data_IF_019179908282
#
_entry.id   IF_019179908282
#
_cell.length_a   1.000
_cell.length_b   1.000
_cell.length_c   1.000
_cell.angle_alpha   90.00
_cell.angle_beta   90.00
_cell.angle_gamma   90.00
#
_symmetry.space_group_name_H-M   'P 1'
#
loop_
_entity.id
_entity.type
_entity.pdbx_description
1 polymer ?
#
# COMPACT_ATOMS: atom_id res chain seq x y z
N UNK A 1 -9.80 -8.01 -8.11
CA UNK A 1 -8.05 -9.05 -8.51
C UNK A 1 -7.47 -7.61 -7.60
N UNK A 2 -6.11 -8.08 -7.13
CA UNK A 2 -5.70 -7.08 -6.96
C UNK A 2 -4.31 -6.60 -8.16
N UNK A 3 -4.43 -5.26 -8.14
CA UNK A 3 -3.63 -5.41 -9.77
C UNK A 3 -2.69 -4.63 -9.44
N UNK A 4 -1.53 -5.75 -9.14
CA UNK A 4 -0.31 -5.47 -8.41
C UNK A 4 0.69 -5.85 -10.04
N UNK A 5 1.34 -4.78 -9.85
CA UNK A 5 2.05 -4.75 -11.08
C UNK A 5 3.69 -5.11 -10.64
N UNK A 6 4.31 -5.83 -11.58
CA UNK A 6 5.78 -5.93 -11.21
C UNK A 6 6.60 -4.83 -11.63
N UNK A 7 7.50 -4.43 -10.68
CA UNK A 7 8.93 -3.34 -10.88
C UNK A 7 10.26 -4.54 -10.57
N UNK A 8 11.19 -4.09 -12.14
CA UNK A 8 12.18 -4.29 -11.81
C UNK A 8 12.65 -3.32 -10.84
N UNK A 9 13.43 -3.82 -9.95
CA UNK A 9 14.03 -3.04 -9.27
C UNK A 9 15.64 -2.49 -9.24
N UNK A 10 16.30 -3.03 -9.85
CA UNK A 10 17.79 -2.92 -10.19
C UNK A 10 17.62 -1.99 -11.48
N UNK A 11 16.63 -2.33 -12.53
CA UNK A 11 16.83 -1.17 -13.54
C UNK A 11 15.50 -0.90 -13.81
N UNK A 12 14.90 -0.14 -13.07
CA UNK A 12 13.46 0.36 -13.10
C UNK A 12 13.31 1.28 -13.91
N UNK A 13 12.67 0.76 -15.37
CA UNK A 13 12.22 0.97 -16.71
C UNK A 13 11.62 2.66 -16.83
N UNK A 14 10.88 3.34 -17.66
CA UNK A 14 10.42 4.03 -18.14
C UNK A 14 8.99 3.89 -17.76
N UNK A 15 8.78 2.56 -17.95
CA UNK A 15 7.58 2.03 -17.55
C UNK A 15 7.20 1.60 -15.96
N UNK A 16 7.66 1.83 -14.77
CA UNK A 16 7.76 1.69 -13.84
C UNK A 16 6.74 2.94 -13.40
N UNK A 17 7.05 4.64 -13.87
CA UNK A 17 6.34 5.49 -13.41
C UNK A 17 5.15 5.46 -14.95
N UNK A 18 5.21 5.50 -15.91
CA UNK A 18 4.23 5.37 -17.31
C UNK A 18 3.07 4.70 -16.71
N UNK A 19 3.18 3.06 -15.90
CA UNK A 19 2.22 2.49 -16.37
C UNK A 19 1.12 2.88 -14.97
N UNK A 20 1.82 3.02 -13.58
CA UNK A 20 0.52 3.96 -12.76
C UNK A 20 0.47 5.15 -13.26
N UNK A 21 1.02 5.96 -13.72
CA UNK A 21 0.18 7.27 -13.66
C UNK A 21 -0.59 7.41 -15.06
N UNK A 22 -0.47 5.90 -15.97
CA UNK A 22 -1.48 6.06 -16.67
C UNK A 22 -2.73 5.45 -16.14
N UNK A 23 -2.43 4.39 -15.25
CA UNK A 23 -3.87 3.97 -14.79
C UNK A 23 -4.16 4.94 -13.48
N UNK A 24 -3.91 5.61 -12.91
CA UNK A 24 -4.44 7.14 -12.32
C UNK A 24 -5.12 7.57 -13.10
N UNK A 25 -4.81 8.40 -14.06
CA UNK A 25 -5.21 9.29 -15.35
C UNK A 25 -6.68 8.38 -16.15
N UNK A 26 -6.39 7.28 -16.38
CA UNK A 26 -7.33 6.79 -17.25
C UNK A 26 -8.74 5.87 -16.51
N UNK A 27 -8.31 5.53 -15.24
CA UNK A 27 -9.64 5.18 -14.41
C UNK A 27 -9.37 5.55 -13.32
N UNK A 28 -11.00 5.34 -12.51
CA UNK A 28 -11.52 5.78 -11.22
C UNK A 28 -10.36 4.60 -10.15
N UNK A 29 -9.36 4.42 -10.67
CA UNK A 29 -8.62 3.28 -9.15
C UNK A 29 -7.54 4.54 -8.18
N UNK A 30 -7.09 3.96 -7.31
CA UNK A 30 -6.06 4.55 -6.55
C UNK A 30 -4.92 3.61 -6.34
N UNK A 31 -3.86 4.12 -6.43
CA UNK A 31 -2.40 3.65 -5.95
C UNK A 31 -1.86 4.00 -5.00
N UNK A 32 -1.39 1.96 -4.19
CA UNK A 32 -0.98 1.94 -2.48
C UNK A 32 0.44 1.66 -2.88
N UNK A 33 1.41 2.59 -2.63
CA UNK A 33 2.46 2.62 -2.50
C UNK A 33 3.65 2.43 -1.44
N UNK A 34 4.76 2.11 -1.47
CA UNK A 34 5.85 1.96 -0.10
C UNK A 34 6.82 3.36 -0.61
N UNK A 35 6.43 4.46 -0.15
CA UNK A 35 7.28 5.40 -0.35
C UNK A 35 8.93 5.52 -0.34
N UNK A 36 9.25 4.77 0.87
CA UNK A 36 10.73 4.60 0.52
C UNK A 36 11.21 3.51 -0.63
N UNK A 37 10.48 2.52 -0.88
CA UNK A 37 10.93 1.66 -1.91
C UNK A 37 11.27 0.33 -0.74
N UNK A 38 11.39 0.52 -0.03
CA UNK A 38 12.44 -0.54 0.82
C UNK A 38 11.03 -0.96 2.21
N UNK A 39 11.69 -2.69 2.35
CA UNK A 39 10.93 -2.39 3.86
C UNK A 39 12.13 -2.04 4.98
N UNK A 40 13.49 -1.73 4.83
CA UNK A 40 14.27 -1.81 5.66
C UNK A 40 14.71 -0.09 5.48
N UNK A 41 14.17 0.96 5.35
CA UNK A 41 14.39 2.65 4.74
C UNK A 41 13.18 2.82 4.79
N UNK A 42 12.95 4.18 5.90
CA UNK A 42 12.32 4.95 6.52
C UNK A 42 12.08 6.13 5.28
N UNK A 43 13.24 6.16 4.69
CA UNK A 43 13.46 7.57 3.74
C UNK A 43 12.71 7.76 1.99
N UNK A 44 11.95 8.36 2.25
CA UNK A 44 10.85 9.11 1.30
C UNK A 44 11.51 9.15 -0.39
N UNK A 45 11.50 8.01 -0.83
CA UNK A 45 11.98 8.08 -1.89
C UNK A 45 11.15 9.27 -3.68
N UNK A 46 11.28 9.80 -4.54
CA UNK A 46 11.08 10.83 -4.99
C UNK A 46 10.05 10.22 -6.12
N UNK A 47 10.18 8.95 -6.16
CA UNK A 47 9.41 8.04 -7.59
C UNK A 47 7.79 8.66 -6.85
N UNK A 48 7.39 8.56 -5.78
CA UNK A 48 5.88 8.98 -5.49
C UNK A 48 5.66 10.45 -5.94
N UNK A 49 6.47 11.43 -5.60
CA UNK A 49 6.35 12.93 -5.72
C UNK A 49 6.11 12.93 -7.73
N UNK A 50 7.20 11.97 -8.44
CA UNK A 50 6.75 12.13 -9.54
C UNK A 50 5.81 11.68 -10.15
N UNK A 51 5.10 10.07 -9.84
CA UNK A 51 3.66 9.63 -9.80
C UNK A 51 2.72 10.79 -9.73
N UNK A 52 2.29 11.21 -8.72
CA UNK A 52 1.31 12.21 -8.23
C UNK A 52 1.62 13.46 -9.03
N UNK A 53 2.91 13.51 -9.52
CA UNK A 53 2.78 14.81 -10.21
C UNK A 53 2.31 14.69 -11.58
N UNK A 54 2.46 13.69 -12.30
CA UNK A 54 2.23 13.36 -13.70
C UNK A 54 0.84 12.81 -14.17
N UNK A 55 0.53 12.26 -12.79
CA UNK A 55 -1.24 12.17 -12.72
C UNK A 55 -2.23 13.03 -12.20
N UNK A 56 -1.43 14.06 -11.70
CA UNK A 56 -2.27 14.90 -10.86
C UNK A 56 -3.14 14.64 -10.22
N UNK A 57 -2.70 14.03 -9.14
CA UNK A 57 -3.42 13.51 -8.07
C UNK A 57 -2.85 13.96 -6.63
N UNK A 58 -3.71 13.81 -5.83
CA UNK A 58 -3.12 13.98 -4.15
C UNK A 58 -2.82 13.00 -3.90
N UNK A 59 -1.39 12.84 -2.83
CA UNK A 59 -1.16 12.26 -2.15
C UNK A 59 -2.25 11.54 -0.97
N UNK A 60 -2.61 10.61 -0.51
CA UNK A 60 -2.67 10.21 1.39
C UNK A 60 -2.17 9.26 2.18
N UNK A 61 -1.06 10.22 2.68
CA UNK A 61 -0.23 9.29 3.68
C UNK A 61 -1.00 8.55 4.74
N UNK A 62 -0.68 7.27 4.77
CA UNK A 62 -1.60 6.26 5.78
C UNK A 62 -0.68 5.51 6.24
N UNK A 63 -0.58 5.79 8.10
CA UNK A 63 0.25 4.76 8.52
C UNK A 63 -0.13 3.62 9.44
N UNK A 64 0.41 2.45 9.36
CA UNK A 64 -0.14 0.85 10.07
C UNK A 64 0.90 1.20 11.08
N UNK A 65 -0.15 0.90 12.15
CA UNK A 65 0.60 0.50 13.20
C UNK A 65 -0.37 -0.46 13.97
N UNK A 66 0.85 -1.84 14.04
CA UNK A 66 0.04 -3.36 14.12
C UNK A 66 0.98 -4.05 14.54
N UNK A 67 0.70 -5.32 14.47
CA UNK A 67 1.51 -6.53 14.77
C UNK A 67 2.14 -6.33 13.37
N UNK A 68 3.56 -6.68 13.69
CA UNK A 68 4.49 -7.10 12.18
C UNK A 68 4.50 -8.57 12.17
N UNK A 69 4.12 -9.32 12.88
CA UNK A 69 4.14 -11.01 13.24
C UNK A 69 2.76 -11.35 13.18
N UNK A 70 2.45 -13.07 12.48
CA UNK A 70 1.34 -13.40 12.62
C UNK A 70 0.80 -13.69 13.83
N UNK A 71 2.13 -13.77 15.27
CA UNK A 71 1.44 -14.17 16.42
C UNK A 71 0.96 -13.07 16.85
N UNK A 72 1.59 -11.52 16.84
CA UNK A 72 0.47 -10.64 17.55
C UNK A 72 -0.59 -10.63 16.91
N UNK A 73 -1.08 -10.78 15.42
CA UNK A 73 -2.48 -10.82 14.90
C UNK A 73 -3.52 -11.80 16.29
N UNK A 74 -2.73 -13.20 15.75
CA UNK A 74 -3.47 -14.13 16.59
C UNK A 74 -3.42 -13.80 18.42
N UNK A 75 -2.56 -13.73 18.61
CA UNK A 75 -2.82 -12.52 20.20
C UNK A 75 -3.27 -11.54 20.67
N UNK A 76 -3.99 -10.51 19.29
CA UNK A 76 -5.06 -9.89 19.54
C UNK A 76 -4.25 -8.47 19.69
N UNK A 77 -3.15 -8.28 19.25
CA UNK A 77 -2.84 -7.15 19.36
C UNK A 77 -3.57 -5.81 18.29
N UNK A 78 -3.67 -4.88 18.87
CA UNK A 78 -4.52 -4.25 18.23
C UNK A 78 -3.88 -3.63 16.94
N UNK A 79 -4.55 -3.51 15.65
CA UNK A 79 -4.39 -2.83 14.86
C UNK A 79 -5.01 -1.53 14.17
N UNK A 80 -4.31 -0.24 13.74
CA UNK A 80 -4.24 0.94 13.66
C UNK A 80 -4.33 1.13 12.32
N UNK A 81 -4.99 2.17 11.32
CA UNK A 81 -4.45 2.35 10.31
C UNK A 81 -4.96 3.79 10.48
N UNK A 82 -4.13 5.26 10.74
CA UNK A 82 -4.44 6.48 10.65
C UNK A 82 -4.16 7.08 8.87
N UNK A 83 -4.85 7.80 8.74
CA UNK A 83 -4.98 8.20 6.89
C UNK A 83 -4.65 9.60 7.87
N UNK A 84 -3.80 9.89 7.27
CA UNK A 84 -3.23 11.51 6.81
C UNK A 84 -3.99 12.20 6.02
N UNK A 85 -3.71 14.33 6.36
CA UNK A 85 -4.40 14.81 4.89
C UNK A 85 -3.89 14.49 3.78
N UNK A 86 -4.65 14.51 3.26
CA UNK A 86 -4.18 14.63 1.40
C UNK A 86 -3.53 16.11 1.02
N UNK A 87 -2.09 15.64 0.69
CA UNK A 87 -1.17 16.20 0.23
C UNK A 87 -1.00 16.83 -1.03
N UNK A 88 -1.35 17.67 -1.27
CA UNK A 88 -1.64 18.95 -2.35
C UNK A 88 0.13 18.58 -3.34
N UNK A 89 -0.10 18.81 -4.11
CA UNK A 89 1.40 19.40 -4.91
C UNK A 89 1.36 19.69 -5.87
N UNK A 90 0.13 20.74 -6.61
CA UNK A 90 -0.52 21.30 -7.41
C UNK A 90 0.71 22.78 -7.20
N UNK A 91 1.24 23.13 -6.40
CA UNK A 91 1.41 24.66 -6.52
C UNK A 91 3.44 24.59 -7.18
N UNK A 92 3.62 23.21 -6.94
CA UNK A 92 4.89 22.72 -7.28
C UNK A 92 5.13 22.75 -9.40
N UNK A 93 5.54 24.11 -9.89
CA UNK A 93 5.35 24.47 -11.06
C UNK A 93 6.33 23.13 -11.74
N UNK A 94 7.58 22.73 -11.48
CA UNK A 94 8.39 21.57 -11.90
C UNK A 94 8.72 20.95 -10.69
N UNK A 95 9.11 19.36 -11.08
CA UNK A 95 9.58 18.31 -10.48
C UNK A 95 11.26 18.53 -10.71
N UNK A 96 11.92 19.60 -10.05
CA UNK A 96 13.47 19.80 -9.77
C UNK A 96 13.66 18.77 -8.35
N UNK A 97 15.15 18.48 -8.20
CA UNK A 97 15.69 17.85 -6.80
C UNK A 97 15.09 18.67 -5.64
N UNK A 98 15.16 19.49 -5.43
CA UNK A 98 14.76 20.27 -4.55
C UNK A 98 13.36 20.41 -4.23
N UNK A 99 12.41 20.57 -5.27
CA UNK A 99 11.07 19.89 -5.06
C UNK A 99 10.77 18.80 -4.69
N UNK A 100 11.46 17.28 -5.54
CA UNK A 100 11.31 16.13 -4.88
C UNK A 100 11.11 15.99 -3.59
N UNK A 101 12.59 16.72 -2.51
CA UNK A 101 13.11 16.73 -1.26
C UNK A 101 11.59 17.59 -0.57
N UNK A 102 11.49 18.70 -0.56
CA UNK A 102 10.07 19.35 -0.20
C UNK A 102 9.30 18.12 -0.23
N UNK A 103 8.60 17.22 -1.35
CA UNK A 103 7.60 16.96 -1.31
C UNK A 103 7.80 15.40 -0.33
N UNK A 104 8.75 15.09 -0.44
CA UNK A 104 9.42 13.83 0.46
C UNK A 104 9.53 14.41 1.71
N UNK A 105 9.39 15.81 2.40
CA UNK A 105 9.40 16.39 3.64
C UNK A 105 7.98 16.59 4.12
N UNK A 106 7.46 17.12 3.40
CA UNK A 106 5.91 17.00 3.26
C UNK A 106 4.93 15.87 3.72
N UNK A 107 5.96 14.71 3.24
CA UNK A 107 5.02 13.33 3.32
C UNK A 107 5.83 12.76 4.75
N UNK A 108 6.72 12.74 4.85
CA UNK A 108 7.62 12.43 6.09
C UNK A 108 6.94 12.89 7.39
N UNK A 109 7.02 14.75 7.34
CA UNK A 109 6.43 15.12 8.56
C UNK A 109 4.79 15.13 8.75
N UNK A 110 4.22 14.17 7.83
CA UNK A 110 2.84 13.74 8.27
C UNK A 110 2.62 12.35 8.63
N UNK A 111 3.81 11.70 8.08
CA UNK A 111 3.86 10.56 8.97
C UNK A 111 4.18 10.22 10.45
N UNK A 112 5.53 11.47 10.90
CA UNK A 112 5.38 11.89 12.09
C UNK A 112 4.54 12.11 13.01
N UNK A 113 4.23 12.97 12.57
CA UNK A 113 2.21 13.24 13.55
C UNK A 113 1.18 12.61 12.97
N UNK A 114 1.23 11.42 12.31
CA UNK A 114 0.36 10.50 12.21
C UNK A 114 0.91 9.02 13.41
N UNK A 115 2.22 8.96 13.26
CA UNK A 115 2.80 8.52 14.67
C UNK A 115 2.21 8.93 15.93
N UNK A 116 2.94 9.86 16.24
CA UNK A 116 2.81 10.72 17.51
C UNK A 116 1.27 10.79 17.56
N UNK A 117 0.58 10.66 16.69
CA UNK A 117 -1.19 10.78 17.22
C UNK A 117 -1.41 9.38 17.70
N UNK A 118 -0.99 8.12 16.84
CA UNK A 118 -0.92 6.76 16.93
C UNK A 118 -0.58 6.34 18.21
N UNK A 119 0.90 6.89 18.89
CA UNK A 119 1.09 6.79 20.00
C UNK A 119 0.44 7.15 21.17
N UNK A 120 -0.48 8.08 20.82
CA UNK A 120 -1.49 8.65 22.02
C UNK A 120 -2.68 7.82 21.97
N UNK A 121 -3.17 6.51 21.42
CA UNK A 121 -4.30 5.63 21.54
C UNK A 121 -3.62 4.16 21.79
N UNK A 122 -2.61 3.87 21.58
CA UNK A 122 -1.77 3.09 22.18
C UNK A 122 -1.47 2.82 23.37
N UNK A 123 -2.28 3.78 24.43
CA UNK A 123 -2.00 3.39 25.74
C UNK A 123 -3.36 2.64 26.25
N UNK A 124 -3.08 1.45 26.85
CA UNK A 124 -3.61 0.77 28.10
C UNK A 124 -4.16 0.01 28.06
N UNK A 125 -5.01 -0.74 26.87
CA UNK A 125 -5.79 -1.85 26.69
C UNK A 125 -4.81 -3.11 26.61
N UNK A 126 -4.58 -4.00 27.99
CA UNK A 126 -4.45 -5.01 27.60
C UNK A 126 -5.56 -5.75 27.04
N UNK A 127 -4.78 -6.79 25.69
CA UNK A 127 -6.38 -7.45 25.35
C UNK A 127 -6.65 -8.82 26.76
N UNK A 128 -8.18 -8.05 26.57
CA UNK A 128 -8.80 -9.18 27.71
C UNK A 128 -8.20 -10.93 27.08
N UNK A 129 -8.07 -11.73 28.06
CA UNK A 129 -7.73 -13.33 27.84
C UNK A 129 -8.91 -14.19 27.42
N UNK A 130 -10.22 -13.45 27.58
CA UNK A 130 -11.22 -14.24 27.26
C UNK A 130 -11.48 -14.40 25.64
N UNK A 131 -10.79 -13.52 25.15
CA UNK A 131 -11.12 -13.03 23.48
C UNK A 131 -10.03 -13.97 22.87
N UNK A 132 -9.22 -14.91 23.57
CA UNK A 132 -8.40 -15.75 22.82
C UNK A 132 -9.51 -17.06 23.10
N UNK A 133 -10.45 -17.56 23.26
CA UNK A 133 -11.10 -18.61 23.42
C UNK A 133 -11.55 -18.88 21.44
N UNK A 134 -12.71 -17.63 21.37
CA UNK A 134 -12.83 -17.22 20.03
C UNK A 134 -11.90 -16.53 18.79
N UNK A 135 -11.32 -15.79 19.15
CA UNK A 135 -10.31 -15.23 18.39
C UNK A 135 -9.18 -16.45 18.05
N UNK A 136 -8.48 -17.98 18.46
CA UNK A 136 -8.05 -18.86 18.22
C UNK A 136 -8.75 -19.61 17.30
N UNK A 137 -9.94 -20.49 17.16
CA UNK A 137 -10.49 -20.99 16.11
C UNK A 137 -11.09 -20.05 15.15
N UNK A 138 -11.52 -18.72 15.04
CA UNK A 138 -12.26 -17.75 14.17
C UNK A 138 -10.14 -17.74 12.90
N UNK A 139 -9.29 -17.74 13.69
CA UNK A 139 -8.37 -17.24 13.16
C UNK A 139 -7.56 -19.16 12.40
N UNK A 140 -7.82 -19.88 13.26
CA UNK A 140 -8.12 -21.50 11.89
C UNK A 140 -8.93 -21.27 10.74
N UNK A 141 -9.72 -20.97 11.34
CA UNK A 141 -10.82 -21.24 9.99
C UNK A 141 -10.49 -19.87 8.96
N UNK A 142 -10.01 -18.47 9.34
CA UNK A 142 -9.72 -17.72 8.10
C UNK A 142 -7.81 -18.30 7.87
N UNK A 143 -7.12 -19.07 8.04
CA UNK A 143 -6.32 -19.33 7.72
C UNK A 143 -6.71 -20.52 6.73
N UNK A 144 -7.72 -21.67 7.20
CA UNK A 144 -8.19 -22.46 5.56
C UNK A 144 -9.03 -21.80 4.62
N UNK A 145 -9.66 -21.11 5.00
CA UNK A 145 -10.01 -20.01 3.92
C UNK A 145 -9.51 -19.43 2.58
N UNK A 146 -8.10 -18.69 3.20
CA UNK A 146 -7.11 -18.26 2.78
C UNK A 146 -6.62 -19.43 2.02
N UNK A 147 -6.56 -20.48 2.64
CA UNK A 147 -5.61 -21.50 1.71
C UNK A 147 -6.53 -22.23 0.52
N UNK A 148 -7.58 -22.39 0.59
CA UNK A 148 -9.04 -22.66 0.04
C UNK A 148 -8.76 -21.73 -1.50
N UNK A 149 -8.94 -20.47 -0.79
CA UNK A 149 -8.68 -19.67 -2.10
C UNK A 149 -7.37 -19.51 -2.34
N UNK A 150 -6.31 -19.45 -2.43
CA UNK A 150 -5.08 -19.31 -3.15
C UNK A 150 -5.17 -21.14 -3.75
N UNK A 151 -5.75 -21.89 -3.04
CA UNK A 151 -5.70 -23.48 -3.65
C UNK A 151 -6.45 -23.19 -4.91
N UNK A 152 -7.93 -22.57 -5.20
CA UNK A 152 -8.73 -22.42 -6.40
C UNK A 152 -8.21 -21.47 -6.48
N UNK A 153 -7.62 -20.15 -6.84
CA UNK A 153 -7.01 -19.01 -7.67
C UNK A 153 -5.78 -19.95 -7.89
N UNK A 154 -5.13 -20.92 -7.47
CA UNK A 154 -4.30 -21.71 -8.80
C UNK A 154 -4.91 -22.63 -9.50
N UNK A 155 -5.78 -23.28 -9.33
CA UNK A 155 -6.37 -24.11 -10.32
C UNK A 155 -7.03 -23.55 -11.43
N UNK A 156 -7.97 -21.88 -10.94
CA UNK A 156 -8.26 -21.04 -11.69
C UNK A 156 -7.80 -20.89 -12.83
N UNK A 157 -6.06 -20.47 -12.53
CA UNK A 157 -5.11 -20.37 -13.10
C UNK A 157 -4.41 -21.04 -14.97
N UNK A 158 -4.78 -22.28 -14.44
CA UNK A 158 -4.58 -23.07 -15.62
C UNK A 158 -5.50 -23.27 -16.28
N UNK A 159 -7.26 -22.83 -15.91
CA UNK A 159 -8.28 -22.82 -16.46
C UNK A 159 -8.31 -21.60 -17.46
N UNK A 160 -7.84 -20.41 -17.20
CA UNK A 160 -7.80 -18.85 -17.60
C UNK A 160 -6.91 -18.45 -17.56
N UNK A 161 -6.53 -18.33 -18.97
CA UNK A 161 -5.11 -17.60 -19.19
C UNK A 161 -5.50 -16.42 -19.68
N UNK A 162 -4.97 -15.07 -18.57
CA UNK A 162 -5.08 -14.08 -18.60
C UNK A 162 -4.78 -12.73 -19.59
N UNK A 163 -3.72 -13.65 -20.56
CA UNK A 163 -3.12 -13.01 -21.48
C UNK A 163 -3.98 -13.00 -22.92
N UNK A 164 -4.21 -14.09 -22.90
CA UNK A 164 -5.57 -14.24 -24.10
C UNK A 164 -6.54 -13.43 -23.83
N UNK A 165 -7.31 -12.95 -22.85
CA UNK A 165 -8.42 -11.90 -22.62
C UNK A 165 -7.57 -10.47 -22.68
N UNK A 166 -6.26 -10.29 -22.46
CA UNK A 166 -5.65 -9.06 -22.65
C UNK A 166 -5.55 -8.59 -23.77
N UNK A 167 -5.25 -9.78 -25.11
CA UNK A 167 -5.14 -9.28 -26.56
C UNK A 167 -6.20 -9.03 -27.06
N UNK A 168 -7.26 -9.43 -26.15
CA UNK A 168 -8.37 -9.23 -27.02
C UNK A 168 -8.99 -7.57 -26.49
N UNK A 169 -9.00 -7.33 -25.70
CA UNK A 169 -8.91 -5.68 -25.89
C UNK A 169 -8.14 -4.69 -26.07
N UNK A 170 -6.88 -5.44 -26.25
CA UNK A 170 -5.89 -4.22 -26.96
C UNK A 170 -6.58 -3.79 -28.55
N UNK A 171 -7.56 -4.93 -29.17
CA UNK A 171 -7.76 -4.77 -30.91
C UNK A 171 -8.97 -4.66 -30.74
N UNK A 172 -9.66 -3.43 -30.01
CA UNK A 172 -10.77 -3.22 -29.63
C UNK A 172 -10.30 -1.46 -29.74
#
# INVERSE_FOLDING_TARGET
MCGAFPIDRENPGQEAIKYPVNMLKKSNRSLIMFPSGSRHSSDVKGGVAVIAKMAKVKIMPVVYQGPRELKGLLTGERVDMNYGNPIDISDLKRLNDENIQEVAHRIQSEFDRLDEEALSYQTGKKPNPLTYIYRVPLGIVAIIAVLLTMAFSYVASFVWNPEKHRAKETQK
#
